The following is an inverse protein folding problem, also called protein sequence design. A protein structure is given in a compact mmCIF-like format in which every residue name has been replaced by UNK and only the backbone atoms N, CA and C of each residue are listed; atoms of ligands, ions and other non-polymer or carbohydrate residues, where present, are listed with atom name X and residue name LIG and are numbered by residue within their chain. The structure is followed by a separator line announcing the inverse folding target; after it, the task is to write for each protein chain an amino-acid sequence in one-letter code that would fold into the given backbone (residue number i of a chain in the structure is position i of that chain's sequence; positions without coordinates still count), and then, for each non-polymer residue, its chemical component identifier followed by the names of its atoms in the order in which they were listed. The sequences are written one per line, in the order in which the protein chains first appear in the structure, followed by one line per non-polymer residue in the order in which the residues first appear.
data_IF_051309716671
#
_entry.id   IF_051309716671
#
_cell.length_a   1.000
_cell.length_b   1.000
_cell.length_c   1.000
_cell.angle_alpha   90.00
_cell.angle_beta   90.00
_cell.angle_gamma   90.00
#
_symmetry.space_group_name_H-M   'P 1'
#
loop_
_entity.id
_entity.type
_entity.pdbx_description
1 polymer ?
#
# COMPACT_ATOMS: atom_id res chain seq x y z
N UNK A 1 -28.28 -2.06 -32.80
CA UNK A 1 -26.76 -1.81 -31.92
C UNK A 1 -26.94 -2.24 -30.29
N UNK A 2 -27.94 -3.01 -29.78
CA UNK A 2 -28.28 -3.54 -28.00
C UNK A 2 -27.60 -4.54 -28.21
N UNK A 3 -27.98 -5.73 -29.12
CA UNK A 3 -27.77 -7.00 -28.55
C UNK A 3 -26.29 -7.52 -28.55
N UNK A 4 -25.57 -6.84 -29.55
CA UNK A 4 -23.99 -7.23 -29.64
C UNK A 4 -23.30 -6.60 -28.38
N UNK A 5 -23.70 -5.49 -28.03
CA UNK A 5 -23.83 -4.94 -26.79
C UNK A 5 -23.15 -5.73 -25.24
N UNK A 6 -24.54 -6.05 -25.12
CA UNK A 6 -24.77 -7.05 -24.15
C UNK A 6 -24.52 -8.41 -24.11
N UNK A 7 -24.28 -9.37 -25.29
CA UNK A 7 -23.30 -10.52 -25.56
C UNK A 7 -22.30 -10.47 -25.68
N UNK A 8 -21.23 -9.05 -25.43
CA UNK A 8 -20.11 -9.00 -25.05
C UNK A 8 -20.03 -8.85 -23.55
N UNK A 9 -20.67 -8.08 -22.76
CA UNK A 9 -20.93 -8.13 -21.44
C UNK A 9 -20.97 -9.30 -20.90
N UNK A 10 -21.95 -9.65 -20.95
CA UNK A 10 -22.18 -11.47 -20.32
C UNK A 10 -20.79 -12.50 -20.63
N UNK A 11 -20.18 -12.03 -22.08
CA UNK A 11 -19.20 -12.83 -21.98
C UNK A 11 -17.76 -12.64 -21.21
N UNK A 12 -17.35 -11.16 -20.67
CA UNK A 12 -16.59 -10.60 -20.33
C UNK A 12 -16.75 -10.88 -18.55
N UNK A 13 -18.18 -10.61 -18.37
CA UNK A 13 -18.09 -11.24 -16.96
C UNK A 13 -18.05 -12.78 -16.70
N UNK A 14 -18.44 -13.48 -16.93
CA UNK A 14 -18.19 -15.15 -17.63
C UNK A 14 -16.43 -15.20 -17.54
N UNK A 15 -15.48 -14.78 -17.76
CA UNK A 15 -14.43 -14.27 -17.79
C UNK A 15 -13.97 -14.32 -17.06
N UNK A 16 -14.45 -13.08 -16.43
CA UNK A 16 -13.72 -12.58 -14.99
C UNK A 16 -14.07 -13.44 -13.88
N UNK A 17 -15.63 -13.73 -13.86
CA UNK A 17 -16.19 -14.91 -12.40
C UNK A 17 -15.12 -15.82 -12.81
N UNK A 18 -14.96 -16.59 -13.72
CA UNK A 18 -14.26 -17.85 -14.08
C UNK A 18 -12.41 -17.56 -13.65
N UNK A 19 -12.25 -16.60 -13.62
CA UNK A 19 -10.73 -16.31 -13.34
C UNK A 19 -10.86 -15.65 -11.35
N UNK A 20 -11.34 -15.03 -11.10
CA UNK A 20 -11.41 -15.11 -9.60
C UNK A 20 -11.98 -16.48 -8.93
N UNK A 21 -12.99 -17.43 -9.83
CA UNK A 21 -13.59 -18.76 -9.18
C UNK A 21 -11.99 -18.99 -9.12
N UNK A 22 -11.03 -19.55 -10.13
CA UNK A 22 -9.73 -20.08 -9.88
C UNK A 22 -9.07 -19.91 -9.15
N UNK A 23 -8.54 -18.22 -8.91
CA UNK A 23 -7.92 -17.63 -7.82
C UNK A 23 -8.36 -17.88 -6.50
N UNK A 24 -9.87 -17.72 -6.09
CA UNK A 24 -10.00 -18.35 -5.01
C UNK A 24 -9.76 -19.51 -4.63
N UNK A 25 -10.24 -20.70 -5.58
CA UNK A 25 -9.99 -22.53 -5.31
C UNK A 25 -8.55 -22.46 -5.41
N UNK A 26 -7.53 -21.83 -5.67
CA UNK A 26 -6.20 -22.13 -5.76
C UNK A 26 -5.36 -21.39 -4.35
N UNK A 27 -6.08 -20.00 -3.38
CA UNK A 27 -6.36 -20.29 -1.83
C UNK A 27 -6.56 -20.92 -1.34
N UNK A 28 -8.11 -21.48 -1.47
CA UNK A 28 -8.27 -22.85 -0.55
C UNK A 28 -7.57 -24.13 -0.60
N UNK A 29 -6.80 -23.90 -1.67
CA UNK A 29 -6.14 -25.39 -1.56
C UNK A 29 -4.93 -25.18 -1.21
N UNK A 30 -4.22 -23.91 -0.56
CA UNK A 30 -2.93 -23.98 -0.02
C UNK A 30 -3.30 -23.94 1.43
N UNK A 31 -2.16 -25.04 2.28
CA UNK A 31 -2.72 -25.08 3.78
C UNK A 31 -2.49 -23.56 4.28
N UNK A 32 -3.16 -23.03 5.38
CA UNK A 32 -3.51 -21.81 6.08
C UNK A 32 -1.92 -22.25 7.26
N UNK A 33 -1.00 -21.27 7.30
CA UNK A 33 -0.10 -21.62 8.50
C UNK A 33 -0.42 -21.71 9.65
N UNK A 34 -1.32 -20.94 10.17
CA UNK A 34 -2.81 -21.04 11.23
C UNK A 34 -4.28 -21.42 11.01
N UNK A 35 -4.64 -22.39 11.35
CA UNK A 35 -6.08 -22.89 11.74
C UNK A 35 -6.56 -22.45 12.73
N UNK A 36 -7.15 -21.14 12.87
CA UNK A 36 -8.03 -20.97 13.72
C UNK A 36 -9.56 -20.11 13.21
N UNK A 37 -10.71 -20.66 13.87
CA UNK A 37 -12.10 -20.15 13.63
C UNK A 37 -12.31 -19.07 13.13
N UNK A 38 -11.75 -18.06 13.83
CA UNK A 38 -12.12 -17.18 13.41
C UNK A 38 -11.06 -16.13 12.20
N UNK A 39 -10.16 -17.12 11.62
CA UNK A 39 -8.96 -17.04 10.80
C UNK A 39 -10.65 -17.33 9.71
N UNK A 40 -10.56 -18.48 10.00
CA UNK A 40 -11.65 -19.48 8.60
C UNK A 40 -13.02 -18.29 8.32
N UNK A 41 -13.79 -18.22 9.67
CA UNK A 41 -14.34 -16.86 9.21
C UNK A 41 -14.41 -15.67 8.39
N UNK A 42 -13.22 -15.18 8.64
CA UNK A 42 -12.69 -13.96 7.76
C UNK A 42 -12.39 -14.12 6.54
N UNK A 43 -11.94 -15.15 6.10
CA UNK A 43 -11.69 -15.59 4.73
C UNK A 43 -12.96 -16.26 4.32
N UNK A 44 -14.08 -16.60 4.50
CA UNK A 44 -15.28 -17.20 4.28
C UNK A 44 -16.06 -15.63 3.85
N UNK A 45 -15.97 -15.10 5.07
CA UNK A 45 -16.76 -13.78 4.65
C UNK A 45 -16.25 -12.82 3.75
N UNK A 46 -14.98 -12.58 3.60
CA UNK A 46 -14.10 -11.80 2.50
C UNK A 46 -14.31 -12.78 0.70
N UNK A 47 -14.61 -14.11 1.17
CA UNK A 47 -14.48 -15.03 -0.31
C UNK A 47 -16.24 -14.58 -0.32
N UNK A 48 -17.01 -14.62 0.08
CA UNK A 48 -18.64 -13.95 0.04
C UNK A 48 -18.74 -12.57 -0.39
N UNK A 49 -18.03 -11.94 0.03
CA UNK A 49 -17.93 -10.40 -0.49
C UNK A 49 -17.89 -10.77 -1.88
N UNK A 50 -16.33 -11.38 -2.54
CA UNK A 50 -15.83 -11.59 -4.20
C UNK A 50 -16.91 -11.66 -5.13
N UNK A 51 -17.58 -12.98 -4.42
CA UNK A 51 -18.69 -13.77 -5.38
C UNK A 51 -19.89 -12.42 -6.04
N UNK A 52 -19.63 -11.79 -4.71
CA UNK A 52 -21.23 -10.54 -5.15
C UNK A 52 -20.41 -9.06 -5.73
N UNK A 53 -19.17 -9.45 -5.84
CA UNK A 53 -18.60 -8.24 -6.19
C UNK A 53 -17.87 -8.23 -8.03
N UNK A 54 -17.39 -7.00 -8.90
CA UNK A 54 -17.06 -7.11 -9.79
C UNK A 54 -15.89 -6.82 -9.86
N UNK A 55 -14.83 -7.06 -10.91
CA UNK A 55 -13.51 -6.30 -10.96
C UNK A 55 -13.83 -4.69 -10.80
N UNK A 56 -13.23 -4.09 -10.31
CA UNK A 56 -12.97 -2.39 -10.71
C UNK A 56 -12.77 -2.14 -12.20
N UNK A 57 -13.26 -1.09 -12.36
CA UNK A 57 -13.33 -0.32 -14.02
C UNK A 57 -13.35 0.71 -13.92
N UNK A 58 -13.08 1.64 -15.36
CA UNK A 58 -13.04 2.87 -15.50
C UNK A 58 -14.19 3.20 -15.46
N UNK A 59 -15.12 2.63 -15.58
CA UNK A 59 -16.44 3.42 -14.81
C UNK A 59 -17.07 3.74 -13.32
N UNK A 60 -15.93 3.47 -12.40
CA UNK A 60 -15.84 3.33 -11.03
C UNK A 60 -15.40 4.64 -11.23
N UNK A 61 -15.94 5.85 -10.14
CA UNK A 61 -15.18 6.99 -10.13
C UNK A 61 -14.19 6.51 -9.24
N UNK A 62 -13.40 5.75 -8.30
CA UNK A 62 -12.18 5.46 -7.72
C UNK A 62 -11.04 5.02 -9.18
N UNK A 63 -11.60 4.56 -9.82
CA UNK A 63 -10.37 3.83 -11.25
C UNK A 63 -10.59 4.10 -12.30
N UNK A 64 -11.54 5.83 -12.64
CA UNK A 64 -11.55 5.89 -13.83
C UNK A 64 -10.50 5.80 -14.73
N UNK A 65 -9.35 6.84 -14.07
CA UNK A 65 -8.05 6.61 -14.76
C UNK A 65 -6.81 5.59 -14.30
N UNK A 66 -7.70 4.55 -13.88
CA UNK A 66 -6.67 3.03 -13.87
C UNK A 66 -6.89 1.92 -14.63
N UNK A 67 -6.28 1.69 -15.27
CA UNK A 67 -6.52 0.43 -16.45
C UNK A 67 -5.97 -0.63 -15.76
N UNK A 68 -7.04 -2.01 -15.33
CA UNK A 68 -6.27 -3.11 -14.78
C UNK A 68 -6.93 -4.06 -15.56
N UNK A 69 -7.12 -3.72 -17.16
CA UNK A 69 -7.26 -4.66 -17.96
C UNK A 69 -6.17 -6.11 -18.59
N UNK A 70 -4.63 -5.41 -18.76
CA UNK A 70 -3.44 -6.36 -18.45
C UNK A 70 -3.46 -6.81 -17.42
N UNK A 71 -3.75 -6.97 -15.95
CA UNK A 71 -3.62 -7.50 -15.03
C UNK A 71 -4.52 -8.66 -15.07
N UNK A 72 -5.96 -8.73 -15.66
CA UNK A 72 -6.59 -9.53 -16.33
C UNK A 72 -7.16 -10.67 -17.23
N UNK A 73 -5.46 -10.04 -17.84
CA UNK A 73 -5.01 -11.02 -19.37
C UNK A 73 -3.94 -12.05 -18.86
N UNK A 74 -4.01 -12.19 -17.38
CA UNK A 74 -2.19 -12.84 -16.82
C UNK A 74 -2.87 -13.85 -16.30
N UNK A 75 -2.67 -15.03 -16.31
CA UNK A 75 -2.99 -16.39 -15.44
C UNK A 75 -2.39 -16.37 -14.40
N UNK A 76 -2.60 -15.45 -12.76
CA UNK A 76 -1.86 -15.92 -12.15
C UNK A 76 -2.21 -16.95 -11.36
N UNK A 77 -0.67 -17.39 -10.74
CA UNK A 77 -1.16 -18.58 -9.56
C UNK A 77 -0.52 -18.32 -8.34
N UNK A 78 -1.28 -18.67 -7.23
CA UNK A 78 -0.71 -18.23 -5.72
C UNK A 78 0.89 -18.78 -6.16
N UNK A 79 1.65 -17.93 -5.07
CA UNK A 79 3.01 -17.51 -5.17
C UNK A 79 3.66 -19.21 -4.10
N UNK A 80 4.60 -19.60 -4.68
CA UNK A 80 5.06 -20.81 -3.84
C UNK A 80 6.23 -19.87 -3.12
N UNK A 81 5.88 -21.38 -1.90
CA UNK A 81 7.65 -20.88 -1.31
C UNK A 81 9.18 -21.08 -1.94
N UNK A 82 9.66 -20.50 -1.60
CA UNK A 82 11.29 -20.18 -2.51
C UNK A 82 12.36 -19.53 -1.36
N UNK A 83 13.30 -20.41 -1.21
CA UNK A 83 14.64 -19.66 -0.55
C UNK A 83 15.23 -18.93 -1.37
N UNK A 84 15.89 -17.66 -0.45
CA UNK A 84 16.67 -17.09 -0.52
C UNK A 84 18.26 -17.11 0.27
N UNK A 85 19.28 -16.67 -0.99
CA UNK A 85 20.28 -16.79 -0.16
C UNK A 85 20.90 -15.24 0.56
N UNK A 86 21.55 -15.31 1.56
CA UNK A 86 22.26 -14.27 2.13
C UNK A 86 22.75 -13.07 1.78
N UNK A 87 23.32 -13.20 0.16
CA UNK A 87 23.96 -12.80 -0.47
C UNK A 87 22.79 -11.62 -1.14
N UNK A 88 21.71 -12.00 -1.67
CA UNK A 88 20.44 -11.46 -2.54
C UNK A 88 19.85 -10.62 -1.66
N UNK A 89 19.78 -10.91 -0.02
CA UNK A 89 18.87 -10.41 0.74
C UNK A 89 19.63 -9.22 1.12
N UNK A 90 21.29 -9.13 1.65
CA UNK A 90 21.67 -7.68 1.50
C UNK A 90 21.74 -7.11 0.67
N UNK A 91 21.13 -7.04 -0.51
CA UNK A 91 21.18 -6.06 -1.42
C UNK A 91 19.91 -4.86 -1.23
N UNK A 92 18.95 -5.96 0.06
CA UNK A 92 17.57 -4.78 0.17
C UNK A 92 17.65 -4.95 1.91
N UNK A 93 18.59 -4.95 2.59
CA UNK A 93 18.60 -4.75 3.95
C UNK A 93 19.38 -3.55 4.30
N UNK A 94 18.79 -2.46 5.18
CA UNK A 94 18.79 -1.15 5.91
C UNK A 94 20.09 -1.02 6.82
N UNK A 95 21.15 -0.75 6.48
CA UNK A 95 22.12 -1.19 7.96
C UNK A 95 21.34 -0.62 9.99
N UNK A 96 20.29 0.66 9.44
CA UNK A 96 19.84 0.68 10.63
C UNK A 96 18.84 -0.34 11.01
N UNK A 97 18.26 -0.66 10.26
CA UNK A 97 17.29 -1.87 11.08
C UNK A 97 17.83 -3.49 10.37
N UNK A 98 18.82 -3.68 10.57
CA UNK A 98 19.71 -5.18 10.25
C UNK A 98 19.16 -6.35 11.65
N UNK A 99 19.15 -5.71 12.39
CA UNK A 99 18.40 -6.43 14.04
C UNK A 99 17.40 -6.49 14.24
N UNK A 100 16.16 -5.42 13.60
CA UNK A 100 15.00 -5.12 13.97
C UNK A 100 14.28 -5.78 12.63
N UNK A 101 14.53 -6.49 11.80
CA UNK A 101 14.36 -6.99 10.54
C UNK A 101 12.76 -8.07 10.46
N UNK A 102 11.98 -8.19 9.85
CA UNK A 102 11.22 -8.95 9.30
C UNK A 102 10.81 -9.60 8.28
N UNK A 103 11.36 -10.61 7.55
CA UNK A 103 11.48 -11.03 6.21
C UNK A 103 10.30 -11.89 5.19
N UNK A 104 9.35 -11.11 4.47
CA UNK A 104 8.77 -11.83 3.47
C UNK A 104 9.04 -12.66 2.21
N UNK A 105 9.12 -13.90 1.75
CA UNK A 105 9.47 -13.78 0.14
C UNK A 105 8.16 -15.03 0.08
N UNK A 106 8.06 -14.18 -1.85
CA UNK A 106 6.78 -14.47 -2.13
C UNK A 106 5.05 -14.69 -1.09
N UNK A 107 5.32 -13.71 0.02
CA UNK A 107 4.27 -13.71 0.84
C UNK A 107 4.15 -14.74 1.90
N UNK A 108 5.28 -15.45 2.26
CA UNK A 108 5.58 -16.47 3.18
C UNK A 108 6.66 -15.98 3.94
N UNK A 109 6.36 -16.20 5.32
CA UNK A 109 7.59 -16.08 6.50
C UNK A 109 8.40 -16.76 6.58
N UNK A 110 10.16 -15.87 6.40
CA UNK A 110 11.19 -16.41 6.37
C UNK A 110 11.88 -16.49 7.58
N UNK A 111 12.15 -17.22 9.00
CA UNK A 111 12.80 -16.85 9.89
C UNK A 111 13.97 -16.86 9.87
N UNK A 112 14.86 -17.46 9.14
CA UNK A 112 16.47 -17.56 8.71
C UNK A 112 16.76 -16.52 7.87
N UNK A 113 15.74 -15.37 7.25
CA UNK A 113 16.28 -14.35 7.11
C UNK A 113 16.03 -13.05 7.46
N UNK A 114 15.26 -13.43 8.82
CA UNK A 114 14.57 -12.24 9.78
C UNK A 114 15.56 -12.50 10.77
N UNK A 115 15.61 -11.18 11.50
CA UNK A 115 16.19 -10.92 12.57
C UNK A 115 15.77 -9.74 13.42
N UNK A 116 15.36 -10.37 14.49
CA UNK A 116 14.50 -9.44 15.06
C UNK A 116 15.09 -9.16 16.78
N UNK A 117 16.47 -9.41 17.05
CA UNK A 117 17.54 -9.20 18.17
C UNK A 117 18.03 -8.32 18.95
N UNK A 118 17.59 -6.59 18.17
CA UNK A 118 17.16 -5.54 18.85
C UNK A 118 16.27 -4.94 19.44
N UNK A 119 15.08 -5.41 19.33
CA UNK A 119 13.98 -5.68 19.38
C UNK A 119 13.68 -5.38 21.29
N UNK A 120 12.99 -4.30 21.93
CA UNK A 120 12.92 -4.60 23.34
C UNK A 120 12.29 -5.27 24.00
N UNK A 121 11.98 -5.45 25.40
CA UNK A 121 10.76 -5.99 26.27
C UNK A 121 9.32 -5.41 25.59
N UNK A 122 8.30 -5.99 25.65
CA UNK A 122 7.13 -5.12 25.41
C UNK A 122 7.22 -4.81 23.70
N UNK A 123 8.00 -5.47 22.95
CA UNK A 123 7.45 -5.68 21.16
C UNK A 123 7.66 -6.86 20.69
N UNK A 124 6.73 -7.24 19.68
CA UNK A 124 6.33 -8.55 19.10
C UNK A 124 6.66 -8.02 17.35
N UNK A 125 7.69 -8.12 17.10
CA UNK A 125 7.62 -8.10 15.44
C UNK A 125 8.30 -9.76 15.03
N UNK A 126 7.19 -10.26 13.87
CA UNK A 126 7.04 -11.52 13.65
C UNK A 126 5.66 -11.57 12.66
N UNK A 127 5.37 -13.26 12.70
CA UNK A 127 4.22 -13.41 12.39
C UNK A 127 2.91 -14.15 12.85
N UNK A 128 1.81 -14.38 12.12
CA UNK A 128 0.70 -15.27 13.62
C UNK A 128 1.37 -16.55 13.84
N UNK A 129 2.32 -17.38 13.55
CA UNK A 129 2.65 -18.43 14.33
C UNK A 129 3.23 -17.97 15.56
N UNK A 130 4.00 -17.29 15.72
CA UNK A 130 5.24 -17.19 16.84
C UNK A 130 4.53 -15.93 17.55
N UNK A 131 3.03 -15.36 17.07
CA UNK A 131 2.03 -14.73 18.52
C UNK A 131 1.96 -15.34 19.66
N UNK A 132 1.47 -14.25 20.82
CA UNK A 132 1.98 -15.32 21.95
C UNK A 132 0.14 -14.97 22.53
N UNK A 133 -0.63 -16.32 22.62
CA UNK A 133 -1.84 -16.62 23.31
C UNK A 133 -2.95 -15.29 23.60
N UNK A 134 -1.82 -14.28 24.64
CA UNK A 134 -2.52 -13.23 25.05
C UNK A 134 -2.74 -12.23 24.20
N UNK A 135 -1.99 -12.32 22.93
CA UNK A 135 -2.46 -11.29 21.74
C UNK A 135 -2.77 -12.43 20.64
N UNK A 136 -2.92 -13.42 20.39
CA UNK A 136 -4.16 -14.27 19.67
C UNK A 136 -5.34 -13.72 20.25
N UNK A 137 -5.65 -13.78 21.52
CA UNK A 137 -6.93 -13.70 21.92
C UNK A 137 -7.59 -12.10 21.98
N UNK A 138 -6.79 -11.36 21.34
CA UNK A 138 -7.12 -9.39 21.18
C UNK A 138 -7.38 -9.42 19.76
N UNK A 139 -6.51 -10.35 18.25
CA UNK A 139 -6.28 -10.43 17.14
C UNK A 139 -7.35 -9.78 16.50
N UNK A 140 -8.52 -10.41 16.87
CA UNK A 140 -9.99 -10.58 16.44
C UNK A 140 -10.56 -9.40 16.23
N UNK A 141 -10.01 -8.25 17.39
CA UNK A 141 -10.63 -6.84 17.56
C UNK A 141 -9.62 -5.98 16.09
N UNK A 142 -8.96 -6.66 15.90
CA UNK A 142 -7.95 -5.75 15.10
C UNK A 142 -7.64 -6.02 13.59
N UNK A 143 -7.27 -7.55 13.31
CA UNK A 143 -7.60 -7.65 11.61
C UNK A 143 -8.57 -7.95 10.95
N UNK A 144 -8.48 -8.08 9.90
CA UNK A 144 -9.67 -7.27 9.36
C UNK A 144 -10.72 -6.54 9.80
N UNK A 145 -10.60 -5.57 10.82
CA UNK A 145 -11.80 -4.50 11.39
C UNK A 145 -11.64 -3.03 11.05
N UNK A 146 -10.65 -2.88 10.37
CA UNK A 146 -10.69 -1.49 9.31
C UNK A 146 -12.06 -1.35 8.30
N UNK A 147 -12.30 -0.05 8.58
CA UNK A 147 -13.29 0.33 7.22
C UNK A 147 -12.52 -0.14 5.55
N UNK A 148 -13.11 0.04 5.09
CA UNK A 148 -13.10 -0.68 3.82
C UNK A 148 -12.82 -1.98 3.11
N UNK A 149 -13.24 -2.60 4.06
CA UNK A 149 -12.46 -4.23 4.49
C UNK A 149 -13.32 -5.30 3.17
N UNK A 150 -14.32 -4.37 2.88
CA UNK A 150 -15.44 -5.02 1.87
C UNK A 150 -14.76 -4.39 0.38
N UNK A 151 -13.83 -3.54 0.03
CA UNK A 151 -13.37 -3.23 -1.16
C UNK A 151 -12.83 -4.93 -2.23
N UNK A 152 -12.92 -4.46 -3.74
CA UNK A 152 -12.60 -5.91 -4.18
C UNK A 152 -11.43 -6.38 -3.66
N UNK A 153 -10.28 -5.82 -4.09
CA UNK A 153 -8.36 -5.99 -3.63
C UNK A 153 -8.48 -6.52 -1.90
N UNK A 154 -8.60 -5.68 -1.80
CA UNK A 154 -8.93 -5.84 0.51
C UNK A 154 -9.61 -7.19 0.57
N UNK A 155 -10.80 -7.55 -0.16
CA UNK A 155 -11.38 -8.94 0.30
C UNK A 155 -10.51 -10.02 -0.90
N UNK A 156 -10.48 -9.46 -1.53
CA UNK A 156 -9.20 -10.78 -2.54
C UNK A 156 -8.10 -11.05 -1.47
N UNK A 157 -7.56 -9.68 -0.87
CA UNK A 157 -6.45 -10.20 0.04
C UNK A 157 -6.62 -10.82 1.38
N UNK A 158 -7.84 -10.67 1.77
CA UNK A 158 -8.35 -11.52 2.61
C UNK A 158 -9.28 -12.94 2.79
N UNK A 159 -9.15 -13.03 1.31
CA UNK A 159 -9.79 -14.22 1.04
C UNK A 159 -7.96 -15.23 1.11
N UNK A 160 -7.41 -14.67 0.39
CA UNK A 160 -6.55 -15.51 0.36
C UNK A 160 -5.07 -15.49 1.17
N UNK A 161 -5.47 -14.99 2.52
CA UNK A 161 -4.80 -14.90 3.33
C UNK A 161 -3.87 -16.03 4.35
N UNK A 162 -2.61 -15.59 4.08
CA UNK A 162 -2.05 -17.41 4.65
C UNK A 162 -1.42 -17.19 5.77
N UNK A 163 -0.61 -15.35 5.99
CA UNK A 163 0.02 -15.32 7.19
C UNK A 163 0.16 -13.79 7.38
N UNK A 164 0.15 -12.86 8.70
CA UNK A 164 -0.04 -11.71 8.65
C UNK A 164 1.66 -11.45 9.10
N UNK A 165 2.36 -10.52 8.81
CA UNK A 165 3.33 -9.70 9.17
C UNK A 165 2.77 -8.54 10.93
N UNK A 166 3.22 -8.80 11.32
CA UNK A 166 2.59 -8.50 12.69
C UNK A 166 4.08 -7.34 13.80
N UNK A 167 3.86 -6.04 13.45
CA UNK A 167 4.25 -5.44 14.97
C UNK A 167 3.35 -4.86 15.81
N UNK A 168 3.81 -4.74 17.00
CA UNK A 168 2.81 -5.21 18.06
C UNK A 168 3.77 -3.98 19.40
N UNK A 169 3.79 -3.15 19.56
CA UNK A 169 4.05 -2.31 20.87
C UNK A 169 3.48 -1.82 22.27
N UNK A 170 3.96 -2.64 23.12
CA UNK A 170 2.93 -2.41 24.08
C UNK A 170 3.41 -0.87 24.45
N UNK A 171 2.07 -0.52 25.72
CA UNK A 171 1.70 0.65 26.17
C UNK A 171 3.27 1.09 27.18
N UNK A 172 3.51 2.38 27.00
CA UNK A 172 4.48 3.00 27.10
C UNK A 172 5.99 2.42 26.93
N UNK A 173 6.07 2.08 25.55
CA UNK A 173 7.05 1.32 24.91
C UNK A 173 7.53 2.43 23.58
N UNK A 174 8.93 2.94 23.97
CA UNK A 174 9.73 3.92 23.07
C UNK A 174 10.40 3.05 22.10
N UNK A 175 10.23 3.10 20.98
CA UNK A 175 11.72 2.64 20.23
C UNK A 175 12.28 3.57 19.06
N UNK A 176 13.70 3.63 19.30
CA UNK A 176 14.58 4.16 18.51
C UNK A 176 14.92 3.80 17.16
N UNK A 177 15.19 2.37 16.98
CA UNK A 177 15.54 1.20 16.24
C UNK A 177 14.29 0.91 15.07
N UNK A 178 14.68 1.58 13.75
CA UNK A 178 13.26 1.66 12.96
C UNK A 178 12.94 -0.41 12.78
N UNK A 179 11.67 -0.72 12.84
CA UNK A 179 11.11 -2.11 12.30
C UNK A 179 11.19 -1.86 10.75
N UNK A 180 11.66 -2.91 10.05
CA UNK A 180 11.91 -2.97 8.92
C UNK A 180 11.11 -4.71 8.53
N UNK A 181 10.14 -4.18 7.93
CA UNK A 181 9.20 -5.32 7.20
C UNK A 181 9.49 -5.18 5.53
N UNK A 182 10.24 -6.56 5.56
CA UNK A 182 10.84 -6.41 4.05
C UNK A 182 10.04 -7.57 3.19
N UNK A 183 9.43 -7.47 2.23
CA UNK A 183 8.76 -8.57 1.35
C UNK A 183 9.65 -8.59 0.10
N UNK A 184 9.63 -9.48 -0.46
CA UNK A 184 10.84 -9.70 -1.72
C UNK A 184 10.02 -10.84 -2.24
N UNK A 185 9.69 -10.15 -3.34
CA UNK A 185 8.85 -10.94 -4.72
C UNK A 185 9.79 -11.50 -5.63
N UNK A 186 9.69 -12.72 -5.39
CA UNK A 186 11.07 -13.57 -6.40
C UNK A 186 9.91 -13.94 -7.86
N UNK A 187 10.82 -13.04 -8.91
CA UNK A 187 10.98 -13.66 -10.60
C UNK A 187 10.51 -14.95 -10.86
N UNK A 188 9.57 -15.85 -10.93
CA UNK A 188 9.70 -16.97 -11.55
C UNK A 188 9.31 -17.17 -12.81
N UNK A 189 9.25 -18.62 -13.08
CA UNK A 189 9.23 -19.06 -14.86
C UNK A 189 7.47 -18.72 -15.37
N UNK A 190 6.54 -18.79 -14.26
CA UNK A 190 4.90 -18.52 -13.99
C UNK A 190 4.71 -17.13 -13.55
N UNK A 191 3.63 -16.52 -13.55
CA UNK A 191 2.70 -15.46 -13.07
C UNK A 191 2.64 -15.72 -11.65
N UNK A 192 3.00 -15.02 -10.82
CA UNK A 192 2.12 -15.21 -9.11
C UNK A 192 1.36 -13.92 -9.21
N UNK A 193 0.81 -14.84 -7.88
CA UNK A 193 -0.06 -13.51 -7.27
C UNK A 193 0.73 -13.89 -5.39
N UNK A 194 0.54 -12.57 -4.68
CA UNK A 194 1.04 -12.82 -3.46
C UNK A 194 0.66 -11.75 -2.49
N UNK A 195 -0.28 -12.41 -2.02
CA UNK A 195 -1.42 -11.51 -0.54
C UNK A 195 -0.39 -11.08 0.43
N UNK A 196 0.15 -10.08 0.35
CA UNK A 196 0.53 -9.30 1.44
C UNK A 196 -0.27 -8.89 2.70
N UNK A 197 -0.03 -8.80 3.59
CA UNK A 197 -0.87 -8.73 4.83
C UNK A 197 0.03 -7.97 5.82
N UNK A 198 -0.52 -6.96 6.54
CA UNK A 198 0.72 -6.25 7.29
C UNK A 198 -0.50 -5.48 8.85
N UNK A 199 -0.23 -6.17 10.05
CA UNK A 199 -0.82 -5.53 11.05
C UNK A 199 0.20 -4.93 11.88
N UNK A 200 0.25 -3.61 12.33
CA UNK A 200 0.67 -2.97 13.14
C UNK A 200 -0.21 -2.46 14.30
N UNK A 201 -0.14 -2.70 15.97
CA UNK A 201 -0.81 -2.40 16.97
C UNK A 201 0.50 -1.11 17.80
N UNK A 202 -0.22 -0.04 17.99
CA UNK A 202 0.70 0.50 18.66
C UNK A 202 -0.41 0.73 20.00
N UNK A 203 -0.32 0.33 21.06
CA UNK A 203 -0.57 0.26 22.37
C UNK A 203 -0.53 1.62 22.99
N UNK A 204 -1.15 2.41 23.92
CA UNK A 204 -1.04 3.67 24.45
C UNK A 204 0.35 4.25 24.80
N UNK A 205 0.23 5.37 24.72
CA UNK A 205 1.49 6.16 24.76
C UNK A 205 3.01 5.47 23.90
N UNK A 206 2.70 4.60 22.64
CA UNK A 206 3.82 3.88 22.60
C UNK A 206 4.51 4.84 21.40
N UNK A 207 5.33 5.10 21.13
CA UNK A 207 6.11 5.25 20.13
C UNK A 207 6.99 4.63 19.15
N UNK A 208 6.77 4.44 17.87
CA UNK A 208 8.14 3.92 17.05
C UNK A 208 7.94 3.98 15.21
N UNK A 209 9.13 3.97 14.98
CA UNK A 209 9.16 3.98 13.19
C UNK A 209 9.22 2.15 12.61
N UNK A 210 8.31 2.42 11.54
CA UNK A 210 8.31 1.34 10.87
C UNK A 210 8.35 1.25 9.55
N UNK A 211 9.17 0.83 9.01
CA UNK A 211 9.44 0.61 7.10
C UNK A 211 9.01 -0.67 6.69
N UNK A 212 8.25 -0.61 5.46
CA UNK A 212 7.78 -1.50 4.63
C UNK A 212 8.19 -1.37 3.44
N UNK A 213 8.72 -2.35 2.91
CA UNK A 213 9.89 -2.25 1.74
C UNK A 213 9.43 -3.58 0.87
N UNK A 214 8.99 -2.89 0.12
CA UNK A 214 8.76 -4.42 -1.29
C UNK A 214 9.69 -4.04 -2.73
N UNK A 215 10.35 -5.31 -2.87
CA UNK A 215 11.22 -5.22 -3.66
C UNK A 215 10.81 -6.83 -4.28
N UNK A 216 11.71 -6.29 -5.55
CA UNK A 216 11.67 -7.79 -7.13
C UNK A 216 13.34 -8.61 -6.67
N UNK A 217 13.27 -9.73 -6.69
CA UNK A 217 14.28 -10.37 -6.35
C UNK A 217 14.05 -10.96 -8.08
N UNK A 218 15.53 -10.39 -8.68
CA UNK A 218 15.28 -10.74 -10.28
C UNK A 218 16.72 -11.94 -9.96
N UNK A 219 16.84 -12.89 -10.80
CA UNK A 219 18.32 -13.63 -11.19
C UNK A 219 18.86 -12.96 -11.81
N UNK A 220 20.44 -12.61 -11.18
CA UNK A 220 21.55 -11.54 -12.01
C UNK A 220 21.84 -12.80 -13.65
N UNK A 221 21.12 -13.38 -13.88
CA UNK A 221 21.61 -14.40 -15.09
C UNK A 221 20.53 -13.59 -16.47
N UNK A 222 21.54 -13.24 -17.39
CA UNK A 222 21.02 -11.96 -18.05
C UNK A 222 21.14 -13.17 -19.20
N UNK A 223 20.51 -14.25 -19.38
CA UNK A 223 20.43 -15.62 -20.30
C UNK A 223 18.79 -15.95 -20.70
N UNK A 224 18.30 -15.26 -19.62
CA UNK A 224 16.87 -15.68 -19.40
C UNK A 224 15.53 -14.87 -20.10
N UNK A 225 15.54 -14.90 -21.20
CA UNK A 225 14.84 -13.66 -22.28
C UNK A 225 13.07 -13.40 -21.46
N UNK A 226 12.45 -14.13 -20.66
CA UNK A 226 11.39 -13.72 -20.12
C UNK A 226 11.02 -13.94 -18.67
N UNK A 227 11.00 -12.87 -17.85
CA UNK A 227 10.77 -12.52 -16.81
C UNK A 227 9.30 -11.91 -16.78
N UNK A 228 8.62 -13.40 -16.13
CA UNK A 228 6.99 -13.13 -15.77
C UNK A 228 6.52 -12.36 -14.88
N UNK A 229 5.35 -11.29 -15.29
CA UNK A 229 4.57 -10.50 -14.46
C UNK A 229 4.61 -10.80 -13.13
N UNK A 230 4.62 -10.01 -12.21
CA UNK A 230 3.78 -10.78 -10.84
C UNK A 230 2.70 -9.75 -10.29
N UNK A 231 1.77 -10.44 -9.46
CA UNK A 231 0.68 -9.11 -9.34
C UNK A 231 1.15 -9.34 -7.04
N UNK A 232 1.53 -7.69 -6.81
CA UNK A 232 1.40 -8.10 -5.16
C UNK A 232 0.06 -6.91 -4.58
N UNK A 233 -0.51 -8.35 -4.04
CA UNK A 233 -1.74 -7.36 -3.28
C UNK A 233 -1.58 -7.32 -2.11
N UNK A 234 -1.56 -6.08 -1.27
CA UNK A 234 -1.15 -5.66 -0.17
C UNK A 234 -2.36 -4.73 0.72
N UNK A 235 -2.46 -5.23 1.94
CA UNK A 235 -3.27 -4.58 2.85
C UNK A 235 -2.83 -4.35 4.52
N UNK A 236 -2.21 -2.92 4.94
CA UNK A 236 -1.75 -3.00 5.73
C UNK A 236 -2.74 -1.93 6.81
N UNK A 237 -2.80 -2.38 8.25
CA UNK A 237 -3.78 -2.14 9.11
C UNK A 237 -2.85 -1.38 10.18
N UNK A 238 -3.45 -0.41 10.57
CA UNK A 238 -2.53 0.45 11.89
C UNK A 238 -3.65 1.06 12.40
N UNK A 239 -2.99 0.76 13.91
CA UNK A 239 -4.12 0.57 14.92
C UNK A 239 -3.21 1.75 16.04
N UNK A 240 -3.55 3.10 16.32
CA UNK A 240 -2.71 3.83 16.87
C UNK A 240 -3.87 4.38 18.08
N UNK A 241 -3.21 3.77 19.40
CA UNK A 241 -4.10 4.08 20.86
C UNK A 241 -4.26 5.18 21.10
N UNK A 242 -4.44 5.89 22.43
CA UNK A 242 -4.16 7.13 22.91
C UNK A 242 -2.97 7.54 23.15
N UNK A 243 -2.89 8.44 22.42
CA UNK A 243 -1.02 9.14 22.52
C UNK A 243 -0.31 8.95 22.40
N UNK A 244 -0.36 7.77 21.17
CA UNK A 244 0.88 7.02 20.56
C UNK A 244 1.01 7.37 19.48
N UNK A 245 2.11 7.59 18.92
CA UNK A 245 2.92 8.41 17.81
C UNK A 245 3.81 7.01 16.88
N UNK A 246 3.32 6.72 15.27
CA UNK A 246 3.84 5.89 14.49
C UNK A 246 4.51 6.41 13.13
N UNK A 247 5.73 6.53 12.72
CA UNK A 247 6.17 6.92 11.91
C UNK A 247 6.20 5.83 10.80
N UNK A 248 5.85 6.36 9.65
CA UNK A 248 5.44 4.78 8.81
C UNK A 248 5.93 5.13 7.45
N UNK A 249 6.78 4.56 6.95
CA UNK A 249 7.65 4.62 5.75
C UNK A 249 6.97 3.88 5.15
N UNK A 250 7.05 3.56 3.64
CA UNK A 250 6.40 2.67 2.41
C UNK A 250 7.11 2.90 1.16
N UNK A 251 8.05 1.91 0.89
CA UNK A 251 8.90 2.30 -0.10
C UNK A 251 8.61 1.25 -1.39
N UNK A 252 8.39 1.64 -2.01
CA UNK A 252 7.99 0.43 -3.49
C UNK A 252 8.61 0.44 -4.67
N UNK A 253 9.52 -0.77 -4.93
CA UNK A 253 10.19 -0.84 -5.63
C UNK A 253 10.13 -1.81 -6.54
N UNK A 254 9.34 -2.19 -6.71
CA UNK A 254 9.21 -3.72 -7.77
C UNK A 254 9.40 -3.46 -9.25
N UNK A 255 9.31 -4.43 -9.66
CA UNK A 255 9.89 -4.87 -11.06
C UNK A 255 9.05 -3.87 -12.25
N UNK A 256 9.53 -3.52 -12.97
CA UNK A 256 9.02 -2.56 -14.43
C UNK A 256 7.67 -3.29 -14.74
N UNK A 257 7.22 -5.34 -14.43
CA UNK A 257 6.60 -5.65 -15.47
C UNK A 257 5.43 -5.97 -14.45
N UNK A 258 5.61 -5.90 -12.98
CA UNK A 258 4.52 -5.88 -11.73
C UNK A 258 3.55 -5.13 -12.04
N UNK A 259 2.76 -5.86 -11.07
CA UNK A 259 1.17 -5.26 -10.71
C UNK A 259 1.30 -5.24 -9.41
N UNK A 260 1.08 -3.86 -8.43
CA UNK A 260 1.09 -3.55 -7.34
C UNK A 260 0.15 -2.81 -6.30
N UNK A 261 -1.27 -2.87 -5.72
CA UNK A 261 -1.86 -3.15 -5.36
C UNK A 261 -2.27 -3.19 -4.09
N UNK A 262 -2.54 -2.04 -3.30
CA UNK A 262 -1.95 -1.63 -2.15
C UNK A 262 -3.11 -0.79 -1.16
N UNK A 263 -3.78 -1.38 -0.16
CA UNK A 263 -4.47 -0.42 1.08
C UNK A 263 -3.79 0.06 2.09
N UNK A 264 -3.39 0.88 2.90
CA UNK A 264 -3.16 1.12 4.26
C UNK A 264 -4.04 1.59 4.46
N UNK A 265 -4.97 1.02 6.11
CA UNK A 265 -5.64 1.57 6.47
C UNK A 265 -5.35 2.18 8.18
N UNK A 266 -5.80 3.74 7.99
CA UNK A 266 -5.09 3.75 9.73
C UNK A 266 -6.28 4.41 10.70
N UNK A 267 -6.03 3.74 11.83
CA UNK A 267 -7.18 4.18 13.30
C UNK A 267 -6.78 4.98 13.93
N UNK A 268 -6.57 6.17 14.41
CA UNK A 268 -6.41 6.80 15.10
C UNK A 268 -7.00 7.79 16.09
N UNK A 269 -6.95 7.06 17.11
CA UNK A 269 -7.46 7.02 18.85
C UNK A 269 -6.91 8.58 19.25
N UNK A 270 -7.47 9.29 20.21
CA UNK A 270 -7.44 10.69 20.69
C UNK A 270 -5.97 10.85 21.16
N UNK A 271 -5.13 11.99 20.80
CA UNK A 271 -3.68 12.46 21.26
C UNK A 271 -3.02 11.80 20.21
N UNK A 272 -3.24 11.00 19.32
CA UNK A 272 -2.74 9.99 18.59
C UNK A 272 -1.75 10.65 17.17
N UNK A 273 -0.70 10.46 16.60
CA UNK A 273 0.53 10.96 15.95
C UNK A 273 0.80 10.00 15.12
N UNK A 274 0.46 10.18 13.64
CA UNK A 274 0.74 9.26 12.05
C UNK A 274 1.42 10.67 11.39
N UNK A 275 2.71 9.89 11.07
CA UNK A 275 3.32 10.45 10.11
C UNK A 275 4.13 9.36 8.91
N UNK A 276 3.49 9.54 7.75
CA UNK A 276 3.52 8.47 6.70
C UNK A 276 5.04 9.17 5.92
N UNK A 277 5.59 8.10 5.12
CA UNK A 277 6.47 8.72 3.72
C UNK A 277 6.50 7.45 3.12
N UNK A 278 5.31 8.21 1.60
CA UNK A 278 5.58 6.82 0.72
C UNK A 278 6.35 7.35 -0.36
N UNK A 279 7.18 6.14 -1.06
CA UNK A 279 8.26 6.06 -2.36
C UNK A 279 7.34 5.54 -3.33
N UNK A 280 7.02 5.27 -4.05
CA UNK A 280 6.52 4.91 -5.75
C UNK A 280 7.26 5.24 -6.65
N UNK A 281 8.18 4.13 -6.46
CA UNK A 281 9.45 3.71 -7.80
C UNK A 281 9.39 2.90 -8.48
N UNK A 282 8.39 1.89 -8.34
CA UNK A 282 8.10 1.04 -9.53
C UNK A 282 7.00 0.37 -9.82
N UNK A 283 7.23 -0.76 -10.61
CA UNK A 283 5.90 -1.45 -10.87
C UNK A 283 5.34 -0.93 -12.32
N UNK A 284 4.86 -2.01 -13.27
CA UNK A 284 3.99 -1.30 -14.37
C UNK A 284 2.95 -0.51 -14.19
N UNK A 285 2.25 -1.19 -12.85
CA UNK A 285 1.02 -0.26 -12.07
C UNK A 285 1.20 -0.55 -10.70
N UNK A 286 1.40 0.49 -10.12
CA UNK A 286 1.16 0.57 -8.54
C UNK A 286 0.00 1.47 -8.51
N UNK A 287 -0.82 0.64 -7.42
CA UNK A 287 -1.57 1.71 -6.85
C UNK A 287 -1.73 1.38 -5.40
N UNK A 288 -1.70 2.65 -5.03
CA UNK A 288 -1.82 2.75 -3.25
C UNK A 288 -3.05 3.59 -2.97
N UNK A 289 -3.74 2.80 -2.36
CA UNK A 289 -4.99 3.59 -1.55
C UNK A 289 -4.34 3.80 0.22
N UNK A 290 -4.49 4.93 0.80
CA UNK A 290 -3.79 5.31 2.81
C UNK A 290 -5.50 6.22 2.43
N UNK A 291 -6.00 5.45 3.47
CA UNK A 291 -7.16 5.99 4.31
C UNK A 291 -6.98 5.79 5.89
N UNK A 292 -6.96 6.99 6.48
CA UNK A 292 -6.76 7.69 7.90
C UNK A 292 -8.31 8.01 8.38
N UNK A 293 -8.88 6.96 9.51
CA UNK A 293 -10.06 7.23 10.00
C UNK A 293 -9.41 8.21 11.66
N UNK A 294 -9.97 9.20 11.95
CA UNK A 294 -10.09 9.98 13.20
C UNK A 294 -11.02 9.29 14.43
N UNK A 295 -10.75 8.49 15.38
CA UNK A 295 -11.68 7.70 16.24
C UNK A 295 -11.25 8.54 17.56
N UNK A 296 -11.05 10.04 17.80
CA UNK A 296 -10.97 10.55 18.93
C UNK A 296 -10.34 11.90 18.30
N UNK A 297 -10.70 13.17 19.62
CA UNK A 297 -10.23 14.47 19.16
C UNK A 297 -8.29 14.63 19.18
N UNK A 298 -7.85 15.72 18.45
CA UNK A 298 -6.71 16.30 19.07
C UNK A 298 -5.64 15.00 17.93
N UNK A 299 -5.98 14.75 16.88
CA UNK A 299 -5.01 13.98 16.24
C UNK A 299 -4.34 14.78 15.37
N UNK A 300 -2.76 14.02 14.86
CA UNK A 300 -2.32 14.49 14.10
C UNK A 300 -2.36 13.78 13.17
N UNK A 301 -2.07 14.00 11.86
CA UNK A 301 -1.69 13.35 10.31
C UNK A 301 -0.87 13.87 9.26
N UNK A 302 0.18 13.63 9.28
CA UNK A 302 1.33 14.16 8.44
C UNK A 302 1.67 12.87 6.96
N UNK A 303 1.25 13.43 5.87
CA UNK A 303 1.36 12.23 4.60
C UNK A 303 2.56 13.25 3.92
N UNK A 304 3.64 12.26 3.76
CA UNK A 304 4.67 13.26 2.50
C UNK A 304 4.80 11.55 1.68
N UNK A 305 4.81 11.98 -0.24
CA UNK A 305 4.23 11.51 -0.50
C UNK A 305 5.52 11.69 -2.05
N UNK A 306 6.21 10.56 -2.56
CA UNK A 306 7.31 11.02 -3.93
C UNK A 306 6.91 9.70 -4.68
N UNK A 307 6.51 10.09 -6.25
CA UNK A 307 6.19 9.40 -6.66
C UNK A 307 7.12 9.20 -8.25
N UNK A 308 8.15 8.87 -8.63
CA UNK A 308 9.23 8.95 -9.82
C UNK A 308 8.73 7.48 -10.64
N UNK A 309 8.25 7.87 -11.64
CA UNK A 309 8.04 7.26 -12.78
C UNK A 309 8.38 7.56 -14.26
N UNK A 310 9.21 6.36 -15.11
CA UNK A 310 9.49 6.93 -16.39
C UNK A 310 8.21 5.88 -17.18
N UNK A 311 8.84 5.46 -18.66
CA UNK A 311 8.58 4.11 -19.50
C UNK A 311 7.30 3.97 -19.96
N UNK A 312 6.50 3.59 -19.42
CA UNK A 312 5.05 3.28 -19.52
C UNK A 312 4.39 3.07 -18.48
N UNK A 313 4.73 3.28 -17.03
CA UNK A 313 4.68 2.82 -15.67
C UNK A 313 3.53 3.81 -15.66
N UNK A 314 2.32 3.17 -14.07
CA UNK A 314 1.44 4.07 -14.01
C UNK A 314 1.43 3.98 -12.59
N UNK A 315 1.30 5.23 -12.05
CA UNK A 315 1.58 4.90 -10.56
C UNK A 315 0.20 5.88 -10.26
N UNK A 316 -0.96 5.21 -9.23
CA UNK A 316 -2.46 5.78 -8.98
C UNK A 316 -2.41 6.05 -7.25
N UNK A 317 -1.90 6.96 -7.11
CA UNK A 317 -2.18 7.27 -4.97
C UNK A 317 -3.66 7.99 -5.13
N UNK A 318 -4.31 7.56 -4.29
CA UNK A 318 -5.67 7.60 -3.40
C UNK A 318 -5.10 7.63 -1.65
N UNK A 319 -5.77 9.32 -1.65
CA UNK A 319 -5.41 9.52 -0.34
C UNK A 319 -6.83 10.09 0.29
N UNK A 320 -7.39 9.33 1.43
CA UNK A 320 -8.56 10.08 2.08
C UNK A 320 -8.68 9.94 3.96
N UNK A 321 -8.68 11.42 4.18
CA UNK A 321 -8.42 11.53 5.56
C UNK A 321 -10.06 11.82 6.29
N UNK A 322 -10.56 11.66 6.86
CA UNK A 322 -12.06 11.21 7.86
C UNK A 322 -11.40 12.04 9.10
N UNK A 323 -11.67 12.99 9.17
CA UNK A 323 -11.42 13.94 10.58
C UNK A 323 -12.71 13.91 11.22
N UNK A 324 -12.89 13.14 11.75
CA UNK A 324 -14.34 13.10 12.78
C UNK A 324 -14.75 14.17 13.64
N UNK A 325 -13.59 14.20 14.35
CA UNK A 325 -13.66 15.09 15.48
C UNK A 325 -12.49 16.23 15.65
N UNK A 326 -13.30 16.86 16.85
CA UNK A 326 -12.46 18.49 16.76
C UNK A 326 -11.12 17.77 17.03
N UNK A 327 -10.59 19.32 16.82
CA UNK A 327 -8.98 20.12 16.99
C UNK A 327 -7.43 19.17 16.22
N UNK A 328 -8.81 17.86 15.25
CA UNK A 328 -7.91 17.13 13.99
C UNK A 328 -6.83 18.41 13.19
N UNK A 329 -5.66 18.05 13.10
CA UNK A 329 -4.22 18.69 11.97
C UNK A 329 -4.18 17.36 11.29
N UNK A 330 -4.44 17.58 10.03
CA UNK A 330 -3.35 17.12 8.65
C UNK A 330 -2.85 17.70 7.88
N UNK A 331 -1.22 17.63 7.36
CA UNK A 331 -0.49 18.17 6.49
C UNK A 331 -0.18 17.33 5.23
N UNK A 332 -0.31 17.05 4.00
CA UNK A 332 -0.12 16.32 3.09
C UNK A 332 0.83 17.55 1.87
N UNK A 333 1.67 16.28 1.48
CA UNK A 333 2.58 16.85 0.42
C UNK A 333 3.04 15.84 -0.85
N UNK A 334 2.13 15.46 -1.82
CA UNK A 334 2.35 14.54 -2.11
C UNK A 334 3.29 15.53 -3.73
N UNK A 335 4.79 14.55 -4.43
CA UNK A 335 5.48 15.00 -5.48
C UNK A 335 5.44 14.02 -6.52
N UNK A 336 5.31 14.47 -7.64
CA UNK A 336 5.02 13.45 -8.81
C UNK A 336 6.35 14.09 -9.82
N UNK A 337 7.29 12.71 -10.29
CA UNK A 337 8.12 13.11 -11.43
C UNK A 337 7.88 12.25 -12.25
N UNK A 338 7.39 12.35 -13.60
CA UNK A 338 7.06 11.63 -14.57
C UNK A 338 7.71 12.02 -15.88
N UNK A 339 8.21 10.82 -16.34
CA UNK A 339 8.53 10.72 -17.71
C UNK A 339 8.06 9.78 -18.72
N UNK A 340 8.98 10.35 -20.21
CA UNK A 340 8.72 9.39 -21.13
C UNK A 340 7.38 9.30 -21.70
N UNK A 341 6.28 8.29 -21.37
CA UNK A 341 4.58 7.96 -21.51
C UNK A 341 4.50 7.37 -20.26
N UNK A 342 4.66 7.85 -18.79
CA UNK A 342 4.47 7.40 -17.70
C UNK A 342 3.00 8.14 -17.29
N UNK A 343 2.32 7.72 -16.21
CA UNK A 343 1.02 8.27 -16.00
C UNK A 343 0.85 8.13 -14.18
N UNK A 344 1.31 9.64 -13.67
CA UNK A 344 0.61 9.42 -12.15
C UNK A 344 -0.43 10.19 -12.70
N UNK A 345 -1.60 9.55 -11.27
CA UNK A 345 -2.49 9.72 -10.82
C UNK A 345 -2.50 10.19 -9.65
N UNK A 346 -3.07 11.12 -8.40
CA UNK A 346 -2.56 11.76 -7.50
C UNK A 346 -4.41 12.00 -6.94
N UNK A 347 -4.80 11.28 -5.92
CA UNK A 347 -6.44 11.80 -5.99
C UNK A 347 -6.47 11.92 -4.39
N UNK A 348 -6.45 13.15 -3.64
CA UNK A 348 -6.61 13.76 -2.36
C UNK A 348 -7.80 14.00 -1.43
N UNK A 349 -8.73 12.89 -0.66
CA UNK A 349 -9.95 13.55 -0.43
C UNK A 349 -9.52 13.69 1.64
N UNK A 350 -10.00 15.24 1.71
CA UNK A 350 -10.75 15.21 3.63
C UNK A 350 -12.14 15.86 3.58
N UNK A 351 -12.01 15.07 4.39
CA UNK A 351 -13.55 15.08 5.10
C UNK A 351 -13.74 15.82 6.40
N UNK A 352 -14.49 16.84 6.22
CA UNK A 352 -14.63 17.39 7.71
C UNK A 352 -16.10 17.89 8.35
N UNK A 353 -16.59 16.58 8.64
CA UNK A 353 -18.36 16.97 9.63
C UNK A 353 -18.60 18.00 10.31
N UNK A 354 -19.58 18.49 10.32
CA UNK A 354 -19.68 19.60 11.11
C UNK A 354 -19.53 19.43 12.81
N UNK A 355 -19.14 17.94 13.21
CA UNK A 355 -18.85 17.47 14.45
C UNK A 355 -17.62 18.11 14.70
N UNK A 356 -17.07 18.09 13.43
CA UNK A 356 -15.04 18.25 13.43
C UNK A 356 -14.44 19.85 13.20
N UNK A 357 -15.03 20.55 14.46
CA UNK A 357 -14.35 21.69 14.81
C UNK A 357 -13.14 21.87 14.89
N UNK A 358 -12.50 23.27 14.65
CA UNK A 358 -11.19 23.78 15.35
C UNK A 358 -10.17 22.43 14.17
N UNK A 359 -10.53 22.14 13.23
CA UNK A 359 -9.54 21.41 11.95
C UNK A 359 -8.83 22.27 11.86
N UNK A 360 -7.66 22.03 11.43
CA UNK A 360 -6.54 22.35 10.27
C UNK A 360 -6.09 21.59 9.79
N UNK A 361 -6.30 21.41 8.41
CA UNK A 361 -5.51 20.81 6.88
C UNK A 361 -5.53 21.25 6.24
N UNK A 362 -4.17 20.93 5.55
CA UNK A 362 -3.61 21.23 4.55
C UNK A 362 -3.01 20.07 3.59
N UNK A 363 -3.29 20.50 1.84
CA UNK A 363 -2.68 19.46 1.23
C UNK A 363 -2.47 19.78 -0.51
N UNK A 364 -1.65 19.29 -0.86
CA UNK A 364 -0.64 20.05 -1.44
C UNK A 364 0.19 19.15 -2.50
N UNK A 365 -0.41 19.44 -3.79
CA UNK A 365 0.43 18.07 -4.38
C UNK A 365 0.96 19.13 -5.95
N UNK A 366 2.40 18.50 -6.09
CA UNK A 366 2.96 19.41 -6.77
C UNK A 366 3.73 18.24 -8.12
N UNK A 367 3.81 18.19 -9.08
CA UNK A 367 4.12 17.62 -10.28
C UNK A 367 5.12 18.42 -11.12
N UNK A 368 5.87 17.51 -11.64
CA UNK A 368 6.71 17.71 -12.56
C UNK A 368 6.67 17.02 -13.93
N UNK A 369 7.00 17.39 -15.08
CA UNK A 369 6.66 16.40 -16.21
C UNK A 369 7.69 16.76 -17.00
N UNK A 370 8.44 15.79 -17.21
CA UNK A 370 9.72 16.00 -18.03
C UNK A 370 9.37 15.72 -19.52
N UNK A 371 8.82 15.02 -20.21
CA UNK A 371 8.17 14.69 -21.67
C UNK A 371 6.84 15.24 -21.87
N UNK A 372 6.78 15.58 -22.87
CA UNK A 372 5.28 16.12 -23.88
C UNK A 372 4.99 14.71 -23.78
N UNK A 373 4.94 13.65 -23.73
CA UNK A 373 3.79 12.37 -23.60
C UNK A 373 3.56 11.80 -22.08
N UNK A 374 4.56 12.47 -21.09
CA UNK A 374 3.94 12.03 -19.71
C UNK A 374 3.01 12.54 -19.33
N UNK A 375 2.03 12.06 -18.31
CA UNK A 375 0.57 12.72 -17.89
C UNK A 375 0.66 12.28 -16.42
N UNK A 376 0.02 13.60 -15.93
CA UNK A 376 -0.62 13.64 -14.89
C UNK A 376 -1.99 14.10 -14.49
N UNK A 377 -2.53 13.24 -13.77
CA UNK A 377 -4.47 13.89 -13.72
C UNK A 377 -4.08 13.82 -11.44
N UNK A 378 -4.15 15.19 -11.36
CA UNK A 378 -4.43 15.69 -9.75
C UNK A 378 -5.58 15.96 -9.44
N UNK A 379 -6.46 15.31 -8.50
CA UNK A 379 -8.04 15.58 -7.92
C UNK A 379 -7.75 15.62 -6.18
N UNK A 380 -7.36 17.07 -5.89
CA UNK A 380 -7.71 17.59 -4.25
C UNK A 380 -8.74 17.41 -4.46
N UNK A 381 -9.82 17.23 -3.15
CA UNK A 381 -10.98 17.33 -2.96
C UNK A 381 -10.98 17.67 -1.55
N UNK A 382 -11.71 19.00 -1.07
CA UNK A 382 -12.55 18.87 0.15
C UNK A 382 -13.68 18.95 0.39
N UNK A 383 -14.70 18.11 1.88
CA UNK A 383 -15.32 18.11 2.09
C UNK A 383 -15.26 18.40 3.41
N UNK A 384 -16.35 19.80 3.44
CA UNK A 384 -16.47 20.21 4.79
C UNK A 384 -17.88 20.85 4.89
N UNK A 385 -17.89 20.63 6.40
CA UNK A 385 -19.14 21.02 6.34
C UNK A 385 -19.11 21.82 8.22
N UNK A 386 -18.02 22.02 8.13
CA UNK A 386 -17.51 21.98 9.97
C UNK A 386 -17.43 23.88 9.38
N UNK A 387 -17.48 24.49 10.61
CA UNK A 387 -18.02 26.24 10.20
C UNK A 387 -16.31 26.83 10.54
N UNK A 388 -15.84 26.45 11.56
CA UNK A 388 -15.27 26.95 12.56
C UNK A 388 -13.22 25.93 12.19
N UNK A 389 -12.85 25.98 10.81
CA UNK A 389 -11.69 25.04 10.16
C UNK A 389 -10.68 26.44 9.47
N UNK A 390 -9.66 25.53 9.34
CA UNK A 390 -8.36 26.04 8.39
C UNK A 390 -8.36 24.97 7.63
N UNK A 391 -8.94 25.24 6.51
CA UNK A 391 -8.66 23.65 5.29
C UNK A 391 -8.25 24.85 4.09
N UNK A 392 -7.32 23.88 3.29
CA UNK A 392 -6.37 24.49 1.78
C UNK A 392 -6.21 23.30 1.28
N UNK A 393 -6.33 23.39 -0.26
CA UNK A 393 -6.00 22.28 -1.09
C UNK A 393 -4.84 23.31 -2.28
N UNK A 394 -3.87 22.60 -2.98
CA UNK A 394 -3.53 23.06 -4.12
C UNK A 394 -2.74 22.42 -4.72
N UNK A 395 -2.74 22.64 -5.98
CA UNK A 395 -2.42 21.36 -6.99
C UNK A 395 -1.40 22.09 -8.07
N UNK A 396 -0.17 21.66 -8.17
CA UNK A 396 0.56 22.06 -9.50
C UNK A 396 0.99 21.53 -10.50
N UNK A 397 0.66 21.50 -11.58
CA UNK A 397 1.64 20.51 -12.88
C UNK A 397 2.53 21.74 -13.92
N UNK A 398 4.07 21.23 -13.48
CA UNK A 398 5.04 22.11 -14.49
C UNK A 398 5.77 21.54 -14.78
N UNK A 399 6.05 22.18 -16.11
CA UNK A 399 6.60 21.33 -17.27
C UNK A 399 8.33 22.22 -17.19
N UNK A 400 8.90 21.53 -17.51
CA UNK A 400 10.94 22.63 -17.98
C UNK A 400 10.74 23.25 -19.39
N UNK A 401 10.22 24.91 -19.00
CA UNK A 401 10.16 25.59 -20.52
C UNK A 401 11.67 25.94 -21.17
N UNK A 402 11.67 25.18 -22.32
CA UNK A 402 12.40 25.67 -22.99
C UNK A 402 13.67 26.56 -23.19
N UNK A 403 13.11 27.69 -22.66
CA UNK A 403 13.77 28.52 -22.41
C UNK A 403 14.56 28.84 -21.38
N UNK A 404 14.05 28.24 -20.31
CA UNK A 404 14.41 28.10 -19.09
C UNK A 404 15.62 27.06 -19.16
N UNK A 405 16.19 25.88 -19.85
CA UNK A 405 16.66 25.41 -20.13
C UNK A 405 18.02 25.64 -20.95
N UNK A 406 17.59 26.13 -21.81
CA UNK A 406 18.18 26.83 -22.57
C UNK A 406 19.33 27.95 -22.20
N UNK A 407 18.41 28.41 -21.05
CA UNK A 407 19.31 29.50 -20.39
C UNK A 407 20.63 28.89 -19.51
N UNK A 408 19.76 27.79 -18.79
CA UNK A 408 21.02 27.07 -18.09
C UNK A 408 22.19 25.97 -19.14
N UNK A 409 21.71 25.96 -19.97
CA UNK A 409 22.81 25.38 -21.04
C UNK A 409 23.57 26.54 -21.31
N UNK A 410 23.23 27.46 -21.82
CA UNK A 410 24.05 28.95 -21.33
C UNK A 410 25.11 29.34 -20.58
N UNK A 411 25.04 28.42 -19.61
CA UNK A 411 25.43 28.78 -17.81
C UNK A 411 26.53 27.97 -17.55
N UNK A 412 26.56 27.00 -18.84
CA UNK A 412 27.52 25.46 -18.70
C UNK A 412 27.03 24.42 -18.32
N UNK A 413 25.97 24.19 -17.62
CA UNK A 413 25.25 22.72 -17.43
C UNK A 413 24.47 21.89 -18.63
N UNK A 414 24.97 20.99 -18.35
CA UNK A 414 24.80 20.01 -19.11
C UNK A 414 23.24 19.33 -19.54
N UNK A 415 22.64 18.40 -20.43
CA UNK A 415 21.18 18.08 -20.26
C UNK A 415 21.54 16.76 -18.79
N UNK A 416 22.37 16.34 -18.01
CA UNK A 416 22.63 15.65 -16.78
C UNK A 416 22.30 15.99 -15.61
N UNK A 417 22.96 17.66 -16.18
CA UNK A 417 23.12 18.35 -14.43
C UNK A 417 21.65 19.21 -14.24
#
# INVERSE_FOLDING_TARGET
MTAAVVLKNESVNSLEDSYLSKLLSQCEQKNAVIQSEFLTDLKQKAASVLTQSQFPNKRDEEWQFTDISDLLKIDFQVAQETTLTTDILNQFVLEEAKNSRLVFVNGIYSAELSNTTALLEGVYVGNLSNLSDAKKTKLASYLGQQEGSNEFFTALNTAGLDDVAIAWVNSDVMIETPIHLLFLSVVDSVPNIIQTRVLVVAEPHSQFSILESYGAVTDNCTDRPQKKPYFSNVVTEIYLAENSEVNHIRNQRESGDSFHIAKTVISQAKDSRYTNYDFNLGAKLCRHNLEIYQQGEQTESNLHGLTIIAGRQVSDTHSAIYLRYPHGKSNQLHKCIVDEYSHAIFSGKVFVPKAAQMTNANQLNRNLVLSSKARINTKPELQITADNVKCSHGATVSQLEADEVFYLRSRGLNDYD
#
